data_IF_404770369983
#
_entry.id   IF_404770369983
#
_cell.length_a   1.000
_cell.length_b   1.000
_cell.length_c   1.000
_cell.angle_alpha   90.00
_cell.angle_beta   90.00
_cell.angle_gamma   90.00
#
_symmetry.space_group_name_H-M   'P 1'
#
loop_
_entity.id
_entity.type
_entity.pdbx_description
1 polymer ?
#
# COMPACT_ATOMS: atom_id res chain seq x y z
N UNK A 1 -41.93 12.11 7.12
CA UNK A 1 -40.37 12.65 6.49
C UNK A 1 -39.42 11.60 7.48
N UNK A 2 -39.10 10.12 6.06
CA UNK A 2 -38.64 9.31 6.20
C UNK A 2 -37.21 9.25 6.30
N UNK A 3 -36.17 8.86 7.58
CA UNK A 3 -35.44 9.07 8.04
C UNK A 3 -34.30 7.63 7.55
N UNK A 4 -33.68 7.66 6.30
CA UNK A 4 -33.11 6.99 5.88
C UNK A 4 -31.61 6.63 5.79
N UNK A 5 -31.50 5.94 6.86
CA UNK A 5 -30.14 5.27 7.46
C UNK A 5 -29.58 3.87 6.54
N UNK A 6 -28.66 4.16 5.58
CA UNK A 6 -27.86 3.32 5.09
C UNK A 6 -27.01 2.61 5.81
N UNK A 7 -27.74 1.39 6.20
CA UNK A 7 -26.34 0.68 6.79
C UNK A 7 -25.37 -0.08 5.70
N UNK A 8 -24.21 0.57 6.20
CA UNK A 8 -22.96 0.25 4.94
C UNK A 8 -22.71 -0.94 5.25
N UNK A 9 -22.98 -1.96 6.61
CA UNK A 9 -22.61 -3.33 6.83
C UNK A 9 -22.75 -4.59 5.30
N UNK A 10 -21.62 -4.57 5.25
CA UNK A 10 -21.12 -6.14 4.40
C UNK A 10 -21.17 -5.93 2.89
N UNK A 11 -20.17 -4.60 2.34
CA UNK A 11 -19.81 -4.69 1.10
C UNK A 11 -18.14 -5.82 1.51
N UNK A 12 -18.74 -6.89 1.26
CA UNK A 12 -17.72 -7.70 0.62
C UNK A 12 -17.18 -7.67 -0.77
N UNK A 13 -16.01 -6.86 -0.59
CA UNK A 13 -15.52 -6.58 -2.51
C UNK A 13 -15.34 -8.01 -2.79
N UNK A 14 -16.09 -8.65 -3.34
CA UNK A 14 -16.52 -9.80 -3.99
C UNK A 14 -15.08 -9.77 -4.97
N UNK A 15 -14.34 -11.00 -5.08
CA UNK A 15 -13.13 -11.83 -5.70
C UNK A 15 -12.38 -10.71 -6.62
N UNK A 16 -11.03 -10.37 -6.87
CA UNK A 16 -10.83 -9.87 -7.81
C UNK A 16 -11.25 -8.97 -8.91
N UNK A 17 -11.26 -8.04 -8.45
CA UNK A 17 -11.32 -7.06 -9.08
C UNK A 17 -9.75 -6.97 -10.36
N UNK A 18 -9.62 -7.59 -11.44
CA UNK A 18 -8.47 -7.01 -12.35
C UNK A 18 -7.91 -6.13 -12.49
N UNK A 19 -6.62 -5.51 -11.66
CA UNK A 19 -5.74 -3.94 -12.23
C UNK A 19 -5.91 -3.90 -13.37
N UNK A 20 -6.80 -3.12 -13.82
CA UNK A 20 -6.80 -2.65 -15.45
C UNK A 20 -6.10 -1.08 -15.38
N UNK A 21 -4.82 -1.14 -16.46
CA UNK A 21 -4.35 0.03 -16.96
C UNK A 21 -3.59 0.15 -16.08
N UNK A 22 -2.48 1.50 -15.78
CA UNK A 22 -1.54 1.78 -14.45
C UNK A 22 -0.37 1.33 -14.54
N UNK A 23 -0.12 0.45 -16.17
CA UNK A 23 1.18 -0.34 -16.24
C UNK A 23 1.95 0.49 -16.09
N UNK A 24 2.29 1.28 -16.65
CA UNK A 24 3.10 2.44 -16.44
C UNK A 24 3.98 2.75 -14.90
N UNK A 25 3.08 3.01 -14.32
CA UNK A 25 3.34 3.68 -12.66
C UNK A 25 3.62 2.54 -12.07
N UNK A 26 2.67 1.13 -12.11
CA UNK A 26 3.35 -0.15 -11.80
C UNK A 26 4.59 -0.21 -12.28
N UNK A 27 5.07 -0.33 -13.39
CA UNK A 27 6.77 -0.27 -13.88
C UNK A 27 7.45 0.32 -13.37
N UNK A 28 7.01 2.00 -12.86
CA UNK A 28 8.03 3.04 -12.14
C UNK A 28 8.34 2.77 -11.34
N UNK A 29 7.33 2.11 -9.85
CA UNK A 29 7.50 1.44 -8.93
C UNK A 29 8.30 0.59 -8.39
N UNK A 30 7.89 -0.71 -9.48
CA UNK A 30 8.94 -1.78 -9.38
C UNK A 30 10.58 -1.70 -9.69
N UNK A 31 10.51 -0.37 -10.83
CA UNK A 31 11.97 -0.34 -11.33
C UNK A 31 12.90 0.71 -10.06
N UNK A 32 12.22 1.34 -9.19
CA UNK A 32 12.43 2.08 -7.77
C UNK A 32 12.80 1.17 -7.10
N UNK A 33 12.34 -0.15 -6.88
CA UNK A 33 12.52 -1.37 -5.68
C UNK A 33 13.76 -1.61 -6.32
N UNK A 34 14.39 -2.21 -7.86
CA UNK A 34 15.17 -2.67 -8.42
C UNK A 34 16.65 -1.46 -8.26
N UNK A 35 16.59 -0.27 -8.77
CA UNK A 35 17.45 0.85 -8.06
C UNK A 35 17.87 0.83 -7.12
N UNK A 36 19.53 0.74 -7.04
CA UNK A 36 20.63 0.84 -6.07
C UNK A 36 20.30 1.85 -5.70
N UNK A 37 20.35 1.28 -3.81
CA UNK A 37 19.99 2.37 -2.76
C UNK A 37 20.52 3.69 -2.53
N UNK A 38 20.09 4.86 -2.23
CA UNK A 38 21.39 5.86 -2.16
C UNK A 38 22.51 5.63 -1.56
N UNK A 39 22.42 4.68 -0.07
CA UNK A 39 23.34 4.29 0.48
C UNK A 39 24.37 3.47 0.12
N UNK A 40 23.90 2.69 -1.32
CA UNK A 40 24.34 1.69 -2.14
C UNK A 40 25.57 3.02 -2.99
N UNK A 41 24.98 3.99 -3.65
CA UNK A 41 25.59 4.53 -4.46
C UNK A 41 26.48 5.74 -3.43
N UNK A 42 26.51 5.81 -2.34
CA UNK A 42 27.11 5.99 -1.69
C UNK A 42 28.32 6.06 -0.32
N UNK A 43 28.17 4.37 -1.32
CA UNK A 43 29.14 3.56 -0.86
C UNK A 43 29.22 2.72 0.33
N UNK A 44 27.61 3.24 1.33
CA UNK A 44 27.68 2.44 2.54
C UNK A 44 26.96 0.82 2.22
N UNK A 45 27.73 -0.14 3.04
CA UNK A 45 27.31 -1.22 2.87
C UNK A 45 26.33 -2.15 3.31
N UNK A 46 25.72 -1.73 4.40
CA UNK A 46 24.15 -1.82 4.77
C UNK A 46 23.08 -1.59 3.87
N UNK A 47 21.92 -2.83 3.57
CA UNK A 47 20.84 -2.49 2.68
C UNK A 47 19.81 -1.93 3.67
N UNK A 48 19.38 -0.59 3.42
CA UNK A 48 18.67 0.11 3.98
C UNK A 48 17.22 -0.13 3.57
N UNK A 49 15.97 -0.26 3.97
CA UNK A 49 14.80 0.11 3.66
C UNK A 49 14.32 1.11 2.84
N UNK A 50 13.59 0.84 1.59
CA UNK A 50 12.84 1.55 0.55
C UNK A 50 11.63 2.32 1.17
N UNK A 51 11.46 3.63 0.91
CA UNK A 51 9.98 4.16 1.38
C UNK A 51 9.57 4.56 -0.07
N UNK A 52 8.38 4.15 -0.99
CA UNK A 52 7.93 4.75 -1.80
C UNK A 52 6.68 5.37 -1.55
N UNK A 53 6.37 6.76 -1.89
CA UNK A 53 5.18 7.54 -2.42
C UNK A 53 4.22 6.99 -2.88
N UNK A 54 3.02 6.72 -3.13
CA UNK A 54 1.71 6.89 -3.35
C UNK A 54 1.09 8.06 -3.55
N UNK A 55 1.30 8.73 -4.65
CA UNK A 55 0.58 10.53 -4.04
C UNK A 55 -0.64 10.69 -5.47
N UNK A 56 -1.93 11.10 -5.01
CA UNK A 56 -2.96 11.03 -6.04
C UNK A 56 -4.58 11.63 -5.09
N UNK A 57 -5.45 12.24 -6.26
CA UNK A 57 -5.76 12.51 -5.89
C UNK A 57 -7.05 11.31 -5.25
N UNK A 58 -8.46 11.48 -4.12
CA UNK A 58 -9.23 10.83 -3.76
C UNK A 58 -9.91 9.99 -4.90
N UNK A 59 -9.75 8.93 -4.46
CA UNK A 59 -10.53 7.96 -5.29
C UNK A 59 -9.92 7.65 -6.97
N UNK A 60 -8.27 7.85 -6.44
CA UNK A 60 -7.75 7.61 -7.50
C UNK A 60 -6.95 6.55 -8.10
N UNK A 61 -7.36 5.55 -7.23
CA UNK A 61 -7.24 3.76 -6.89
C UNK A 61 -5.66 4.03 -6.45
N UNK A 62 -5.17 4.74 -5.70
CA UNK A 62 -3.94 5.14 -4.49
C UNK A 62 -3.77 3.20 -4.46
N UNK A 63 -4.92 2.98 -3.58
CA UNK A 63 -4.92 1.62 -2.28
C UNK A 63 -4.47 0.86 -3.43
N UNK A 64 -5.10 0.73 -4.55
CA UNK A 64 -5.04 -0.31 -5.96
C UNK A 64 -4.05 -0.64 -6.31
N UNK A 65 -3.04 0.38 -6.43
CA UNK A 65 -1.88 0.41 -7.22
C UNK A 65 -0.72 -0.44 -6.14
N UNK A 66 -1.19 0.34 -4.60
CA UNK A 66 -0.03 0.07 -3.78
C UNK A 66 -0.31 -1.96 -3.38
N UNK A 67 -1.62 -2.31 -3.78
CA UNK A 67 -2.11 -3.50 -3.68
C UNK A 67 -1.27 -4.32 -4.63
N UNK A 68 -1.41 -3.96 -5.97
CA UNK A 68 -0.88 -4.15 -6.81
C UNK A 68 0.51 -4.74 -7.17
N UNK A 69 1.20 -3.57 -6.68
CA UNK A 69 3.02 -3.70 -6.68
C UNK A 69 3.52 -4.72 -5.14
N UNK A 70 2.51 -4.83 -4.49
CA UNK A 70 2.77 -6.05 -3.37
C UNK A 70 2.13 -7.23 -3.99
N UNK A 71 1.52 -7.33 -4.58
CA UNK A 71 1.34 -8.66 -4.94
C UNK A 71 2.12 -9.23 -6.14
N UNK A 72 2.87 -8.54 -6.83
CA UNK A 72 3.77 -8.31 -8.13
C UNK A 72 5.31 -8.58 -7.07
N UNK A 73 5.31 -8.23 -5.76
CA UNK A 73 6.90 -8.51 -5.60
C UNK A 73 6.91 -9.76 -4.14
N UNK A 74 5.46 -10.10 -3.92
CA UNK A 74 5.37 -11.16 -2.60
C UNK A 74 6.04 -12.26 -2.40
N UNK A 75 6.52 -12.83 -3.78
CA UNK A 75 7.25 -14.28 -4.05
C UNK A 75 8.54 -13.62 -3.80
N UNK A 76 9.31 -12.64 -4.04
CA UNK A 76 10.68 -11.92 -3.58
C UNK A 76 11.15 -11.81 -2.15
N UNK A 77 10.26 -11.74 -1.32
CA UNK A 77 10.24 -11.89 0.42
C UNK A 77 9.80 -13.15 1.06
N UNK A 78 10.73 -13.57 1.84
CA UNK A 78 10.22 -14.67 2.27
C UNK A 78 9.95 -14.84 3.53
N UNK A 79 10.16 -13.63 3.91
CA UNK A 79 9.08 -12.95 5.21
C UNK A 79 8.17 -12.64 5.25
N UNK A 80 7.14 -12.69 3.84
CA UNK A 80 5.91 -12.20 3.57
C UNK A 80 5.84 -10.50 3.87
N UNK A 81 4.45 -10.35 4.08
CA UNK A 81 3.52 -8.63 4.08
C UNK A 81 3.48 -8.43 4.86
N UNK A 82 3.71 -7.12 6.11
CA UNK A 82 3.04 -6.83 6.67
C UNK A 82 2.44 -5.39 6.71
N UNK A 83 1.05 -4.97 6.89
CA UNK A 83 0.51 -3.60 6.25
C UNK A 83 -0.18 -3.51 7.18
N UNK A 84 -0.62 -2.18 8.14
CA UNK A 84 -1.09 -1.98 8.87
C UNK A 84 -1.85 -0.28 8.15
N UNK A 85 -2.94 0.12 8.61
CA UNK A 85 -3.41 1.20 8.54
C UNK A 85 -3.19 2.62 9.87
N UNK A 86 -2.53 3.53 8.88
CA UNK A 86 -2.39 4.59 9.84
C UNK A 86 -3.21 5.91 10.11
N UNK A 87 -4.42 5.62 8.95
CA UNK A 87 -5.51 6.60 9.44
C UNK A 87 -6.90 6.10 8.57
N UNK A 88 -7.84 6.23 10.05
CA UNK A 88 -9.23 6.45 8.89
C UNK A 88 -9.43 6.98 7.97
N UNK A 89 -10.82 6.29 7.35
CA UNK A 89 -11.23 6.86 6.10
C UNK A 89 -11.41 8.05 6.12
N UNK A 90 -11.86 9.05 7.31
CA UNK A 90 -12.30 10.49 7.87
C UNK A 90 -10.55 11.23 7.78
N UNK A 91 -9.35 10.42 7.36
CA UNK A 91 -8.42 10.93 8.00
C UNK A 91 -7.77 11.14 9.24
N UNK A 92 -8.57 10.69 10.11
CA UNK A 92 -7.93 10.83 11.84
C UNK A 92 -6.88 9.70 11.86
N UNK A 93 -5.87 9.93 12.49
CA UNK A 93 -4.50 9.49 12.89
C UNK A 93 -4.98 8.08 13.98
N UNK A 94 -4.16 6.91 13.19
CA UNK A 94 -4.46 5.76 14.14
C UNK A 94 -3.61 5.77 15.04
N UNK A 95 -3.54 5.50 16.91
CA UNK A 95 -2.49 5.77 17.18
C UNK A 95 -1.28 4.69 16.78
N UNK A 96 -0.12 5.32 17.24
CA UNK A 96 1.45 4.21 16.96
C UNK A 96 0.86 2.85 17.38
N UNK A 97 0.91 2.82 19.05
CA UNK A 97 0.47 1.41 20.02
C UNK A 97 -0.32 0.47 18.99
N UNK A 98 -1.15 0.86 18.83
CA UNK A 98 -2.61 -0.08 18.28
C UNK A 98 -1.54 -0.58 16.56
N UNK A 99 -1.21 0.49 15.66
CA UNK A 99 -0.92 0.18 14.56
C UNK A 99 0.90 -1.14 14.78
N UNK A 100 1.62 -1.25 15.65
CA UNK A 100 2.63 -1.98 16.19
C UNK A 100 1.74 -3.52 16.31
N UNK A 101 0.78 -3.21 17.22
CA UNK A 101 0.06 -4.87 18.09
C UNK A 101 -0.34 -5.27 16.78
N UNK A 102 -0.88 -4.44 15.69
CA UNK A 102 -0.72 -5.28 14.34
C UNK A 102 0.14 -5.70 13.67
N UNK A 103 1.04 -5.49 13.86
CA UNK A 103 2.45 -5.89 12.52
C UNK A 103 3.26 -6.76 13.69
N UNK A 104 3.19 -6.89 15.11
CA UNK A 104 4.03 -7.70 15.94
C UNK A 104 3.05 -8.52 16.99
#
# INVERSE_FOLDING_TARGET
MTDQAVDTGGVRLSGEGQFLGRTRELKELLADIERAGLDTLSGKKAPRARVLLIAGRPGSGRTALAEELVRAVADRYDDGLLRARLSEPDGTPVPVGNSARELL
#
